data_IF_822765775797
#
_entry.id   IF_822765775797
#
_cell.length_a   1.000
_cell.length_b   1.000
_cell.length_c   1.000
_cell.angle_alpha   90.00
_cell.angle_beta   90.00
_cell.angle_gamma   90.00
#
_symmetry.space_group_name_H-M   'P 1'
#
loop_
_entity.id
_entity.type
_entity.pdbx_description
1 polymer ?
#
# COMPACT_ATOMS: atom_id res chain seq x y z
N UNK A 1 -22.42 23.67 -1.23
CA UNK A 1 -21.67 22.53 -1.19
C UNK A 1 -20.83 22.68 -0.73
N UNK A 2 -19.65 22.55 0.06
CA UNK A 2 -18.09 22.98 0.14
C UNK A 2 -17.04 20.92 -0.77
N UNK A 3 -16.95 21.51 -1.87
CA UNK A 3 -16.05 20.62 -2.64
C UNK A 3 -14.49 20.88 -1.71
N UNK A 4 -14.43 19.84 -1.24
CA UNK A 4 -12.89 19.45 -0.54
C UNK A 4 -11.96 18.76 -1.48
N UNK A 5 -10.97 19.17 -1.44
CA UNK A 5 -9.48 18.52 -2.61
C UNK A 5 -9.15 17.44 -1.93
N UNK A 6 -8.71 16.03 -2.58
CA UNK A 6 -8.35 15.17 -1.97
C UNK A 6 -6.63 15.86 -0.85
N UNK A 7 -5.86 16.09 -1.89
CA UNK A 7 -4.94 17.58 -0.42
C UNK A 7 -5.48 17.96 0.74
N UNK A 8 -6.19 18.77 0.33
CA UNK A 8 -6.90 19.37 1.24
C UNK A 8 -7.16 18.11 2.38
N UNK A 9 -7.91 17.11 2.20
CA UNK A 9 -8.75 16.48 3.05
C UNK A 9 -7.01 15.77 3.65
N UNK A 10 -6.33 15.61 3.01
CA UNK A 10 -4.77 15.15 3.85
C UNK A 10 -3.82 15.88 4.27
N UNK A 11 -4.26 17.16 4.44
CA UNK A 11 -3.44 18.27 5.14
C UNK A 11 -2.95 17.97 6.94
N UNK A 12 -4.47 17.48 7.44
CA UNK A 12 -3.52 17.31 8.39
C UNK A 12 -3.28 15.84 9.02
N UNK A 13 -2.88 15.17 8.19
CA UNK A 13 -2.52 13.19 7.92
C UNK A 13 -1.55 13.08 9.16
N UNK A 14 -0.43 13.78 9.35
CA UNK A 14 0.62 13.90 9.64
C UNK A 14 0.29 14.01 11.27
N UNK A 15 -0.46 14.57 11.32
CA UNK A 15 -1.09 15.16 12.85
C UNK A 15 -2.28 14.34 13.43
N UNK A 16 -2.61 13.45 12.51
CA UNK A 16 -3.92 12.72 13.04
C UNK A 16 -3.37 10.77 13.17
N UNK A 17 -4.02 10.39 14.08
CA UNK A 17 -3.78 8.70 14.49
C UNK A 17 -4.65 7.67 12.93
N UNK A 18 -3.44 7.19 12.41
CA UNK A 18 -3.57 6.29 11.50
C UNK A 18 -4.66 4.72 11.97
N UNK A 19 -5.88 4.43 11.71
CA UNK A 19 -5.83 3.44 12.29
C UNK A 19 -5.77 1.81 11.23
N UNK A 20 -5.10 1.38 11.78
CA UNK A 20 -4.36 -0.26 10.86
C UNK A 20 -5.67 -0.80 11.30
N UNK A 21 -6.81 -1.36 10.19
CA UNK A 21 -7.75 -2.24 10.46
C UNK A 21 -7.58 -3.92 10.14
N UNK A 22 -7.26 -4.85 11.57
CA UNK A 22 -6.79 -6.17 11.31
C UNK A 22 -8.15 -6.74 10.49
N UNK A 23 -8.14 -6.48 9.86
CA UNK A 23 -8.98 -7.93 8.73
C UNK A 23 -8.95 -8.40 7.83
N UNK A 24 -9.29 -9.96 8.03
CA UNK A 24 -9.39 -10.61 6.70
C UNK A 24 -8.18 -11.70 7.31
N UNK A 25 -7.72 -12.76 6.24
CA UNK A 25 -7.08 -13.67 6.51
C UNK A 25 -5.54 -13.88 7.60
N UNK A 26 -4.93 -14.94 8.34
CA UNK A 26 -4.29 -14.61 8.84
C UNK A 26 -2.62 -14.23 8.45
N UNK A 27 -2.62 -14.57 7.60
CA UNK A 27 -1.31 -14.29 7.00
C UNK A 27 -1.64 -12.78 6.65
N UNK A 28 -2.65 -12.34 5.88
CA UNK A 28 -2.65 -10.70 6.08
C UNK A 28 -2.20 -9.96 6.70
N UNK A 29 -3.33 -10.59 7.89
CA UNK A 29 -3.30 -10.11 9.20
C UNK A 29 -1.72 -9.65 10.18
N UNK A 30 -1.03 -11.14 9.87
CA UNK A 30 0.26 -10.94 11.19
C UNK A 30 1.09 -10.13 9.77
N UNK A 31 1.56 -10.28 8.71
CA UNK A 31 2.23 -9.08 7.57
C UNK A 31 2.14 -7.69 7.67
N UNK A 32 0.72 -7.66 7.77
CA UNK A 32 0.13 -5.97 7.87
C UNK A 32 0.82 -5.69 9.21
N UNK A 33 0.60 -6.25 10.39
CA UNK A 33 0.86 -6.25 11.62
C UNK A 33 2.69 -6.09 11.73
N UNK A 34 3.14 -7.14 11.49
CA UNK A 34 4.66 -7.07 11.43
C UNK A 34 5.26 -5.85 11.13
N UNK A 35 4.90 -5.81 9.74
CA UNK A 35 5.84 -4.55 8.60
C UNK A 35 5.10 -3.02 8.90
N UNK A 36 3.91 -2.62 9.65
CA UNK A 36 3.44 -1.49 9.90
C UNK A 36 4.21 -1.26 10.75
N UNK A 37 4.23 -2.70 11.93
CA UNK A 37 5.18 -2.29 13.52
C UNK A 37 6.98 -1.73 13.04
N UNK A 38 7.25 -2.42 12.10
CA UNK A 38 8.45 -2.11 11.81
C UNK A 38 8.68 -0.75 10.88
N UNK A 39 7.88 -0.27 10.04
CA UNK A 39 8.43 0.78 9.00
C UNK A 39 7.04 2.07 8.95
N UNK A 40 6.02 1.92 9.61
CA UNK A 40 5.12 3.12 9.85
C UNK A 40 5.41 4.11 10.54
N UNK A 41 6.00 5.31 9.75
CA UNK A 41 6.54 6.81 10.72
C UNK A 41 5.65 8.11 10.22
N UNK A 42 4.80 7.88 9.29
CA UNK A 42 4.14 8.90 8.48
C UNK A 42 3.20 9.43 9.19
N UNK A 43 2.91 9.12 10.44
CA UNK A 43 1.83 9.27 11.40
C UNK A 43 1.76 8.62 12.46
N UNK A 44 0.98 8.99 13.86
CA UNK A 44 0.68 8.35 14.86
C UNK A 44 -0.29 6.89 14.18
N UNK A 45 0.14 5.65 14.65
CA UNK A 45 -0.82 4.91 14.50
C UNK A 45 -1.12 3.90 15.59
N UNK A 46 -2.08 3.31 15.31
CA UNK A 46 -2.64 2.27 16.25
C UNK A 46 -3.49 0.77 15.41
N UNK A 47 -3.80 -0.47 15.60
CA UNK A 47 -4.38 -0.98 15.55
C UNK A 47 -5.67 -1.44 15.87
N UNK A 48 -6.69 -1.28 14.56
CA UNK A 48 -7.96 -1.44 15.43
C UNK A 48 -8.64 -2.64 14.69
N UNK A 49 -10.07 -3.52 15.79
CA UNK A 49 -10.32 -4.29 14.84
C UNK A 49 -11.50 -4.17 14.18
N UNK A 50 -12.13 -5.13 13.24
CA UNK A 50 -13.06 -4.34 12.44
C UNK A 50 -14.64 -4.09 12.96
N UNK A 51 -14.88 -4.68 14.22
CA UNK A 51 -15.89 -4.02 15.18
C UNK A 51 -15.53 -2.61 15.26
N UNK A 52 -14.49 -2.24 16.00
CA UNK A 52 -13.69 -1.31 16.27
C UNK A 52 -14.12 0.07 14.78
N UNK A 53 -13.47 -0.61 13.80
CA UNK A 53 -13.43 0.28 12.33
C UNK A 53 -15.59 0.79 12.33
N UNK A 54 -16.05 -0.26 12.54
CA UNK A 54 -17.77 0.34 12.23
C UNK A 54 -18.32 1.04 13.00
N UNK A 55 -17.47 1.26 14.41
CA UNK A 55 -17.96 2.14 15.33
C UNK A 55 -17.37 3.39 15.11
N UNK A 56 -16.13 3.53 14.61
CA UNK A 56 -15.07 5.03 14.52
C UNK A 56 -15.20 5.32 13.03
N UNK A 57 -15.51 4.50 12.03
CA UNK A 57 -15.60 4.95 10.54
C UNK A 57 -15.97 6.44 10.68
N UNK A 58 -17.20 6.84 11.46
CA UNK A 58 -18.05 8.18 11.23
C UNK A 58 -16.94 9.16 11.89
N UNK A 59 -15.77 8.80 12.22
CA UNK A 59 -15.23 10.01 13.16
C UNK A 59 -13.93 11.02 11.97
N UNK A 60 -14.59 11.94 12.19
CA UNK A 60 -13.90 12.93 11.32
C UNK A 60 -12.31 13.27 11.33
N UNK A 61 -12.10 12.52 12.55
CA UNK A 61 -10.69 12.76 13.14
C UNK A 61 -9.37 12.05 12.88
N UNK A 62 -9.70 10.62 11.83
CA UNK A 62 -9.22 9.44 12.17
C UNK A 62 -8.95 9.08 10.39
N UNK A 63 -8.13 8.23 10.12
CA UNK A 63 -7.92 7.98 9.19
C UNK A 63 -7.77 6.36 9.41
N UNK A 64 -8.24 5.64 8.44
CA UNK A 64 -8.36 4.07 8.15
C UNK A 64 -7.06 3.41 7.52
N UNK A 65 -6.65 2.84 7.45
CA UNK A 65 -5.90 1.77 6.40
C UNK A 65 -6.73 0.15 6.54
N UNK A 66 -7.05 -0.20 5.83
CA UNK A 66 -7.71 -1.33 5.56
C UNK A 66 -7.65 -1.85 4.30
N UNK A 67 -7.53 -3.83 4.58
CA UNK A 67 -7.86 -4.44 3.50
C UNK A 67 -9.20 -4.45 2.92
N UNK A 68 -9.23 -4.62 1.75
CA UNK A 68 -10.81 -4.66 1.16
C UNK A 68 -10.69 -5.65 -0.10
N UNK A 69 -11.28 -6.79 -0.07
CA UNK A 69 -11.55 -7.59 -1.26
C UNK A 69 -12.43 -7.35 -2.18
N UNK A 70 -11.36 -7.50 -3.63
CA UNK A 70 -12.59 -6.51 -4.49
C UNK A 70 -12.23 -7.71 -6.11
N UNK A 71 -12.95 -8.01 -6.75
CA UNK A 71 -12.99 -9.64 -8.06
C UNK A 71 -11.74 -9.90 -7.80
N UNK A 72 -11.41 -10.85 -7.11
CA UNK A 72 -9.78 -11.43 -6.60
C UNK A 72 -8.59 -11.08 -6.20
N UNK A 73 -9.18 -9.56 -5.73
CA UNK A 73 -7.84 -8.84 -5.62
C UNK A 73 -8.37 -8.31 -3.92
N UNK A 74 -7.13 -8.07 -3.02
CA UNK A 74 -7.29 -7.92 -2.08
C UNK A 74 -6.34 -6.17 -2.06
N UNK A 75 -6.51 -5.09 -1.91
CA UNK A 75 -5.81 -3.90 -1.70
C UNK A 75 -5.97 -3.27 -0.35
N UNK A 76 -4.96 -2.68 0.12
CA UNK A 76 -5.02 -1.56 1.56
C UNK A 76 -5.85 -0.68 0.77
N UNK A 77 -6.69 -0.12 1.58
CA UNK A 77 -7.59 0.98 0.88
C UNK A 77 -7.48 1.99 2.36
N UNK A 78 -6.90 3.23 1.85
CA UNK A 78 -6.93 3.91 2.74
C UNK A 78 -7.56 5.31 2.77
N UNK A 79 -8.78 5.86 3.40
CA UNK A 79 -9.62 6.76 3.50
C UNK A 79 -9.09 7.41 5.03
N UNK A 80 -10.40 8.62 4.71
CA UNK A 80 -10.59 9.44 6.15
C UNK A 80 -12.43 9.48 6.31
N UNK A 81 -12.33 9.30 7.72
CA UNK A 81 -13.42 9.05 8.53
C UNK A 81 -14.34 9.85 8.08
N UNK A 82 -15.66 9.73 8.65
CA UNK A 82 -16.88 10.82 8.90
C UNK A 82 -17.02 11.06 7.58
N UNK A 83 -16.95 10.91 6.25
CA UNK A 83 -17.46 10.79 4.81
C UNK A 83 -17.03 9.40 4.08
N UNK A 84 -16.41 8.40 5.02
CA UNK A 84 -15.43 7.41 3.52
C UNK A 84 -14.60 7.55 2.77
N UNK A 85 -14.16 8.44 2.34
CA UNK A 85 -13.77 9.28 1.09
C UNK A 85 -12.45 8.42 0.96
N UNK A 86 -12.51 7.45 -0.03
CA UNK A 86 -10.84 6.68 -0.63
C UNK A 86 -10.14 7.73 -1.53
N UNK A 87 -8.60 7.59 -0.50
CA UNK A 87 -7.90 8.45 -0.62
C UNK A 87 -6.50 7.91 -1.81
N UNK A 88 -6.69 6.39 -1.28
CA UNK A 88 -5.90 5.46 -2.42
C UNK A 88 -6.32 4.19 -1.77
N UNK A 89 -6.16 3.46 -3.15
CA UNK A 89 -6.41 1.67 -3.02
C UNK A 89 -4.80 1.23 -3.63
N UNK A 90 -3.82 0.42 -3.16
CA UNK A 90 -3.17 -0.34 -3.10
C UNK A 90 -3.20 -1.80 -3.15
N UNK A 91 -3.59 -2.47 -4.63
CA UNK A 91 -3.31 -3.80 -4.46
C UNK A 91 -2.27 -4.36 -4.01
N UNK A 92 -2.71 -5.85 -3.03
CA UNK A 92 -1.26 -6.12 -2.74
C UNK A 92 -1.38 -7.69 -2.25
N UNK A 93 -2.38 -8.66 -2.62
CA UNK A 93 -2.30 -9.61 -2.90
C UNK A 93 -3.91 -9.99 -3.79
N UNK A 94 -3.49 -11.64 -4.30
CA UNK A 94 -4.83 -12.26 -4.84
C UNK A 94 -5.79 -12.69 -3.65
N UNK A 95 -7.19 -12.56 -3.57
CA UNK A 95 -7.64 -13.36 -2.44
C UNK A 95 -7.88 -14.93 -2.07
N UNK A 96 -7.18 -15.46 -3.21
CA UNK A 96 -6.42 -17.48 -3.43
C UNK A 96 -4.90 -17.14 -2.63
N UNK A 97 -3.96 -16.05 -3.43
CA UNK A 97 -2.52 -15.84 -3.33
C UNK A 97 -2.13 -15.12 -2.62
N UNK A 98 -1.59 -15.45 -1.47
CA UNK A 98 -0.83 -14.38 -0.33
C UNK A 98 0.78 -14.47 -1.19
N UNK A 99 1.42 -14.93 -1.62
CA UNK A 99 2.93 -14.83 -2.32
C UNK A 99 3.63 -13.46 -2.13
N UNK A 100 2.47 -12.28 -2.50
CA UNK A 100 2.94 -10.86 -2.79
C UNK A 100 2.81 -10.27 -1.44
N UNK A 101 2.11 -11.34 -0.14
CA UNK A 101 2.42 -10.32 1.07
C UNK A 101 3.66 -10.47 2.17
N UNK A 102 4.84 -10.98 1.33
CA UNK A 102 6.09 -11.22 1.44
C UNK A 102 6.89 -10.00 1.07
N UNK A 103 6.17 -9.12 0.52
CA UNK A 103 6.82 -7.64 0.49
C UNK A 103 5.65 -6.47 0.64
N UNK A 104 5.02 -7.05 2.02
CA UNK A 104 4.01 -5.78 2.48
C UNK A 104 4.50 -4.52 2.78
N UNK A 105 5.80 -4.75 3.59
CA UNK A 105 6.64 -3.34 3.63
C UNK A 105 6.75 -2.73 2.48
N UNK A 106 6.82 -3.14 0.64
CA UNK A 106 7.08 -2.50 0.43
C UNK A 106 5.56 -1.99 -0.09
N UNK A 107 4.60 -1.86 0.21
CA UNK A 107 2.95 -1.58 -0.07
C UNK A 107 2.72 -0.88 0.87
N UNK A 108 3.08 -0.70 2.32
CA UNK A 108 3.08 0.15 3.01
C UNK A 108 4.06 1.48 2.57
N UNK A 109 4.85 1.55 2.64
CA UNK A 109 5.87 2.57 2.03
C UNK A 109 5.07 2.98 0.97
N UNK A 110 4.77 2.45 0.13
CA UNK A 110 4.01 3.06 -1.00
C UNK A 110 2.94 3.99 -0.51
N UNK A 111 2.20 3.62 0.35
CA UNK A 111 0.74 4.10 1.14
C UNK A 111 1.64 5.67 1.94
N UNK A 112 2.64 5.26 2.40
CA UNK A 112 3.52 6.59 3.36
C UNK A 112 3.88 7.41 2.25
N UNK A 113 4.12 7.09 1.31
CA UNK A 113 5.50 7.90 0.17
C UNK A 113 4.04 8.66 -0.99
N UNK A 114 2.68 8.43 -0.86
CA UNK A 114 1.97 8.38 -1.26
C UNK A 114 0.99 9.76 -0.58
N UNK A 115 1.04 9.48 0.64
CA UNK A 115 0.72 10.34 1.98
C UNK A 115 1.09 11.78 1.96
N UNK A 116 2.71 11.62 1.98
CA UNK A 116 3.23 12.25 2.00
C UNK A 116 3.44 13.88 0.46
N UNK A 117 3.73 12.92 -0.48
CA UNK A 117 3.64 13.20 -1.87
C UNK A 117 2.35 14.10 -2.30
N UNK A 118 0.68 13.64 -1.68
CA UNK A 118 -0.42 14.09 -1.94
C UNK A 118 -0.73 15.02 -0.71
N UNK A 119 -0.21 15.14 0.25
CA UNK A 119 -0.23 17.00 1.13
C UNK A 119 0.39 18.19 -0.05
N UNK A 120 1.41 17.78 -0.66
CA UNK A 120 2.25 18.71 -1.41
C UNK A 120 1.80 18.61 -2.44
N UNK A 121 0.91 17.53 -3.48
CA UNK A 121 1.30 17.51 -5.01
C UNK A 121 -0.52 17.19 -5.30
N UNK A 122 -1.34 17.94 -5.90
CA UNK A 122 -2.90 17.37 -6.11
C UNK A 122 -2.65 16.67 -7.18
N UNK A 123 -1.50 16.85 -8.20
CA UNK A 123 -1.47 15.84 -9.44
C UNK A 123 -1.43 14.31 -8.64
N UNK A 124 -0.76 14.34 -7.58
CA UNK A 124 -0.61 12.64 -6.64
C UNK A 124 -1.49 12.50 -6.10
N UNK A 125 -1.90 13.54 -5.07
CA UNK A 125 -3.61 13.00 -4.79
C UNK A 125 -4.78 12.49 -5.59
N UNK A 126 -4.47 12.82 -6.56
CA UNK A 126 -5.71 12.39 -8.17
C UNK A 126 -5.03 11.07 -8.52
N UNK A 127 -3.80 11.06 -8.57
CA UNK A 127 -3.13 10.25 -9.64
C UNK A 127 -3.25 8.59 -9.07
N UNK A 128 -3.22 8.45 -7.64
CA UNK A 128 -3.16 7.71 -6.40
C UNK A 128 -1.50 7.09 -6.74
N UNK A 129 -1.12 5.74 -6.62
CA UNK A 129 -0.10 4.77 -6.79
C UNK A 129 0.62 5.62 -8.01
N UNK A 130 -0.02 5.25 -9.09
CA UNK A 130 1.01 6.28 -10.41
C UNK A 130 1.60 7.10 -9.94
N UNK A 131 0.84 8.60 -9.36
CA UNK A 131 1.36 9.71 -8.73
C UNK A 131 2.80 9.35 -8.26
N UNK A 132 3.28 8.72 -7.45
CA UNK A 132 4.23 7.88 -6.35
C UNK A 132 5.31 7.47 -7.25
N UNK A 133 5.54 7.29 -8.57
CA UNK A 133 5.97 6.61 -9.38
C UNK A 133 7.65 7.56 -9.68
N UNK A 134 8.75 7.01 -9.14
CA UNK A 134 10.19 7.67 -9.35
C UNK A 134 10.71 7.01 -10.37
N UNK A 135 11.70 7.80 -10.86
CA UNK A 135 12.73 7.34 -11.64
C UNK A 135 14.13 6.27 -10.95
N UNK A 136 14.09 5.06 -11.35
CA UNK A 136 15.00 4.33 -11.28
C UNK A 136 16.63 4.90 -11.74
N UNK A 137 17.18 4.85 -10.47
CA UNK A 137 18.75 4.77 -10.56
C UNK A 137 19.33 3.96 -11.94
N UNK A 138 20.21 4.97 -12.37
CA UNK A 138 21.13 3.84 -12.95
C UNK A 138 22.12 3.58 -12.55
N UNK A 139 21.99 1.96 -12.97
CA UNK A 139 23.09 0.80 -12.39
C UNK A 139 21.69 -0.01 -11.59
N UNK A 140 20.85 -0.07 -11.26
CA UNK A 140 20.40 -0.39 -10.52
C UNK A 140 19.66 -1.64 -11.75
N UNK A 141 19.97 -3.40 -10.99
CA UNK A 141 19.56 -4.28 -11.26
C UNK A 141 18.54 -4.42 -11.35
N UNK A 142 17.72 -5.03 -12.70
CA UNK A 142 16.32 -5.53 -12.60
C UNK A 142 16.47 -6.89 -12.27
N UNK A 143 16.04 -7.44 -10.90
CA UNK A 143 15.61 -9.16 -10.60
C UNK A 143 14.02 -9.55 -11.31
N UNK A 144 14.02 -10.41 -12.27
CA UNK A 144 13.12 -10.82 -12.82
C UNK A 144 12.75 -12.13 -12.04
N UNK A 145 13.82 -13.07 -11.80
CA UNK A 145 13.75 -14.34 -11.13
C UNK A 145 12.83 -14.51 -9.66
N UNK A 146 11.49 -14.96 -9.08
CA UNK A 146 10.55 -14.71 -7.94
C UNK A 146 11.84 -15.09 -6.78
N UNK A 147 12.63 -16.08 -6.88
CA UNK A 147 13.33 -16.82 -5.47
C UNK A 147 14.13 -15.23 -5.14
N UNK A 148 15.29 -15.20 -6.77
CA UNK A 148 15.69 -13.73 -6.64
C UNK A 148 15.66 -12.44 -5.75
N UNK A 149 14.37 -12.55 -6.23
CA UNK A 149 13.64 -11.40 -5.86
C UNK A 149 13.40 -11.17 -4.26
N UNK A 150 12.91 -12.36 -4.48
CA UNK A 150 12.48 -12.37 -2.56
C UNK A 150 13.74 -12.47 -1.56
N UNK A 151 14.89 -12.99 -2.10
CA UNK A 151 16.31 -13.25 -1.61
C UNK A 151 16.55 -11.48 -1.35
N UNK A 152 16.60 -10.89 -2.76
CA UNK A 152 17.06 -9.42 -3.32
C UNK A 152 16.47 -8.62 -1.70
N UNK A 153 15.02 -8.67 -1.54
CA UNK A 153 14.08 -7.99 -0.85
C UNK A 153 14.48 -8.37 0.46
N UNK A 154 14.62 -9.71 0.81
CA UNK A 154 15.07 -9.60 2.16
C UNK A 154 15.91 -9.26 2.97
N UNK A 155 16.93 -9.91 1.67
CA UNK A 155 18.11 -8.63 2.11
C UNK A 155 18.40 -7.29 2.42
N UNK A 156 17.38 -6.39 1.88
CA UNK A 156 17.43 -5.38 2.25
C UNK A 156 18.65 -4.77 0.47
N UNK A 157 18.54 -5.43 -0.20
CA UNK A 157 19.45 -4.77 -1.40
C UNK A 157 19.08 -3.82 -2.40
N UNK A 158 19.65 -2.41 -1.51
CA UNK A 158 19.50 -1.23 -2.58
C UNK A 158 19.93 -1.13 -3.89
N UNK A 159 20.75 -2.08 -4.38
CA UNK A 159 20.70 -1.99 -5.64
C UNK A 159 20.12 -2.73 -7.11
N UNK A 160 19.31 -3.60 -6.48
CA UNK A 160 18.31 -4.27 -6.81
C UNK A 160 16.86 -3.52 -6.99
N UNK A 161 16.13 -3.94 -8.25
CA UNK A 161 14.80 -3.78 -7.82
C UNK A 161 14.15 -4.88 -8.13
N UNK A 162 12.72 -5.23 -7.68
CA UNK A 162 12.15 -6.08 -7.71
C UNK A 162 11.12 -6.13 -8.38
N UNK A 163 10.44 -7.46 -9.38
CA UNK A 163 8.97 -7.29 -10.01
C UNK A 163 8.18 -7.57 -8.99
N UNK A 164 6.78 -6.91 -8.38
CA UNK A 164 5.88 -8.29 -7.82
C UNK A 164 4.64 -7.57 -8.33
N UNK A 165 4.44 -9.16 -8.93
CA UNK A 165 3.07 -9.45 -9.45
C UNK A 165 1.92 -9.74 -8.39
N UNK A 166 0.58 -9.14 -9.04
CA UNK A 166 -0.67 -9.32 -8.34
C UNK A 166 -1.63 -10.04 -9.36
N UNK A 167 -2.38 -11.42 -9.13
CA UNK A 167 -3.00 -12.11 -9.77
C UNK A 167 -4.34 -12.67 -8.98
N UNK A 168 -5.47 -12.96 -9.73
CA UNK A 168 -6.36 -12.63 -8.43
C UNK A 168 -6.70 -14.20 -7.69
N UNK A 169 -6.33 -15.35 -8.81
CA UNK A 169 -6.25 -16.43 -8.31
C UNK A 169 -5.05 -17.16 -8.24
N UNK A 170 -4.07 -16.41 -7.95
CA UNK A 170 -2.56 -17.23 -8.02
C UNK A 170 -2.25 -18.29 -9.23
N UNK A 171 -3.27 -18.69 -9.76
CA UNK A 171 -2.85 -19.90 -10.72
C UNK A 171 -1.83 -19.35 -11.51
N UNK A 172 -0.62 -20.50 -12.01
CA UNK A 172 -0.09 -20.39 -13.26
C UNK A 172 -0.51 -19.67 -14.72
N UNK A 173 -2.05 -20.43 -14.64
CA UNK A 173 -2.63 -19.88 -16.01
C UNK A 173 -3.62 -18.30 -15.85
N UNK A 174 -3.64 -17.54 -14.38
CA UNK A 174 -4.11 -16.62 -14.49
C UNK A 174 -3.42 -15.28 -14.67
N UNK A 175 -3.38 -14.38 -15.46
CA UNK A 175 -3.09 -13.39 -16.54
C UNK A 175 -2.95 -12.36 -14.96
N UNK A 176 -1.53 -11.76 -14.38
CA UNK A 176 -1.59 -10.95 -13.52
C UNK A 176 -2.18 -9.47 -13.69
N UNK A 177 -2.79 -8.93 -12.92
CA UNK A 177 -3.45 -7.56 -13.17
C UNK A 177 -2.75 -6.59 -12.65
N UNK A 178 -2.09 -6.59 -12.21
CA UNK A 178 -1.07 -5.57 -11.34
C UNK A 178 0.72 -6.04 -11.45
N UNK A 179 1.31 -5.06 -12.05
CA UNK A 179 2.71 -5.32 -11.60
C UNK A 179 3.17 -4.05 -11.10
N UNK A 180 4.36 -4.65 -10.00
CA UNK A 180 5.15 -3.57 -9.14
C UNK A 180 6.89 -3.41 -9.88
N UNK A 181 7.21 -2.26 -9.84
CA UNK A 181 8.47 -2.49 -9.69
C UNK A 181 9.02 -1.47 -8.50
N UNK A 182 10.02 -1.99 -7.62
CA UNK A 182 10.44 -1.50 -6.02
C UNK A 182 11.71 -1.98 -6.06
N UNK A 183 12.21 -0.77 -5.32
CA UNK A 183 13.83 -1.00 -4.76
C UNK A 183 13.65 -1.80 -3.52
N UNK A 184 14.68 -3.22 -3.49
CA UNK A 184 14.59 -4.40 -2.64
C UNK A 184 14.79 -3.39 -1.35
N UNK A 185 15.58 -2.70 -0.97
CA UNK A 185 16.57 -2.32 0.37
C UNK A 185 15.93 -1.31 0.68
N UNK A 186 15.01 -0.05 -0.08
CA UNK A 186 14.64 1.13 0.33
C UNK A 186 13.32 1.31 -0.31
N UNK A 187 12.44 -0.31 -0.66
CA UNK A 187 11.13 -0.07 -1.16
C UNK A 187 10.52 1.25 -2.01
N UNK A 188 11.32 2.08 -2.50
CA UNK A 188 10.95 2.86 -3.44
C UNK A 188 10.07 2.50 -4.78
N UNK A 189 8.86 2.70 -5.02
CA UNK A 189 8.29 2.84 -6.20
C UNK A 189 9.14 3.42 -7.49
N UNK A 190 9.47 2.75 -8.38
CA UNK A 190 10.09 2.62 -9.73
C UNK A 190 8.81 2.69 -10.45
N UNK A 191 8.12 1.78 -10.77
CA UNK A 191 6.80 1.60 -11.77
C UNK A 191 5.75 0.90 -11.12
N UNK A 192 4.48 1.23 -11.33
CA UNK A 192 3.26 0.74 -11.25
C UNK A 192 2.49 0.57 -12.71
N UNK A 193 2.29 -0.76 -12.88
CA UNK A 193 0.81 -0.92 -14.09
C UNK A 193 0.25 -1.78 -13.70
N UNK A 194 -1.55 -1.10 -14.28
CA UNK A 194 -2.30 -2.30 -14.74
C UNK A 194 -2.04 -2.81 -15.60
N UNK A 195 -2.48 -4.08 -15.65
CA UNK A 195 -1.95 -4.80 -17.20
C UNK A 195 -3.62 -5.65 -17.49
#
# INVERSE_FOLDING_TARGET
MKIYTKSYILQDFKSRTTRIVLDGPQSLISSLREDATSIWTVSPYEFCTPAQYEKLKGDPFSYFLRPVSSKGIISLVLTKGGRDHELLSVPVAGDNCFDSLQYMAAFLSIVQDYAESAISSERVAYAGVPGVRKCRPAGTRLVRDPQEALAAFRAGDETAAVEIFISPDGTANTRPRYRYRVNAGNYKLYSFVKL
#
